data_IF_827541790438
#
_entry.id   IF_827541790438
#
_cell.length_a   1.000
_cell.length_b   1.000
_cell.length_c   1.000
_cell.angle_alpha   90.00
_cell.angle_beta   90.00
_cell.angle_gamma   90.00
#
_symmetry.space_group_name_H-M   'P 1'
#
loop_
_entity.id
_entity.type
_entity.pdbx_description
1 polymer ?
#
# COMPACT_ATOMS: atom_id res chain seq x y z
N UNK A 1 -2.66 13.98 -15.12
CA UNK A 1 -2.50 12.60 -13.88
C UNK A 1 -0.98 12.16 -14.18
N UNK A 2 0.15 12.32 -13.38
CA UNK A 2 1.24 11.97 -14.27
C UNK A 2 1.30 10.40 -13.76
N UNK A 3 1.70 9.85 -15.14
CA UNK A 3 2.30 8.21 -15.58
C UNK A 3 3.27 7.89 -15.26
N UNK A 4 3.98 6.37 -14.80
CA UNK A 4 4.97 5.94 -14.89
C UNK A 4 4.90 4.51 -15.75
N UNK A 5 5.66 3.98 -16.21
CA UNK A 5 5.67 2.66 -16.83
C UNK A 5 6.11 1.93 -16.05
N UNK A 6 5.40 0.26 -15.60
CA UNK A 6 6.13 -0.63 -14.61
C UNK A 6 5.56 -1.71 -15.64
N UNK A 7 7.04 -2.77 -15.12
CA UNK A 7 6.69 -3.81 -15.77
C UNK A 7 6.28 -5.08 -14.73
N UNK A 8 5.28 -6.21 -15.41
CA UNK A 8 5.17 -7.19 -14.79
C UNK A 8 6.23 -8.31 -15.06
N UNK A 9 7.05 -8.48 -14.51
CA UNK A 9 8.26 -9.60 -14.66
C UNK A 9 7.21 -11.00 -14.74
N UNK A 10 6.41 -11.46 -14.24
CA UNK A 10 5.65 -12.65 -15.07
C UNK A 10 5.07 -12.88 -16.43
N UNK A 11 4.61 -11.71 -17.05
CA UNK A 11 4.20 -11.79 -18.17
C UNK A 11 5.71 -11.05 -19.28
N UNK A 12 6.84 -10.65 -18.44
CA UNK A 12 7.97 -10.47 -19.53
C UNK A 12 8.93 -11.66 -19.90
N UNK A 13 8.77 -11.28 -21.70
CA UNK A 13 9.02 -12.86 -22.38
C UNK A 13 10.86 -12.33 -22.65
N UNK A 14 11.01 -11.10 -22.39
CA UNK A 14 12.60 -10.91 -22.57
C UNK A 14 12.87 -10.02 -24.07
N UNK A 15 12.04 -9.78 -24.77
CA UNK A 15 12.48 -9.51 -26.29
C UNK A 15 12.95 -8.03 -26.23
N UNK A 16 13.12 -7.14 -24.78
CA UNK A 16 13.82 -6.25 -24.79
C UNK A 16 13.41 -5.10 -25.62
N UNK A 17 12.91 -4.85 -26.75
CA UNK A 17 12.65 -4.02 -27.63
C UNK A 17 12.88 -2.77 -26.22
N UNK A 18 11.36 -2.79 -25.19
CA UNK A 18 12.15 -1.71 -24.47
C UNK A 18 12.83 -0.88 -24.10
N UNK A 19 13.91 -1.41 -24.41
CA UNK A 19 15.67 -0.25 -23.78
C UNK A 19 15.40 0.20 -25.10
N UNK A 20 15.24 -0.55 -26.33
CA UNK A 20 15.64 0.65 -27.23
C UNK A 20 14.79 1.77 -27.18
N UNK A 21 13.55 1.36 -27.55
CA UNK A 21 12.81 3.06 -27.43
C UNK A 21 12.43 3.71 -26.65
N UNK A 22 13.16 3.30 -25.19
CA UNK A 22 12.98 4.62 -24.51
C UNK A 22 14.19 5.43 -24.25
N UNK A 23 13.75 6.77 -24.67
CA UNK A 23 14.51 7.96 -24.75
C UNK A 23 15.05 8.32 -23.40
N UNK A 24 14.83 7.82 -22.46
CA UNK A 24 16.01 8.57 -21.56
C UNK A 24 16.27 7.09 -20.50
N UNK A 25 16.41 6.04 -21.38
CA UNK A 25 17.08 4.83 -20.82
C UNK A 25 16.41 4.46 -19.15
N UNK A 26 15.21 4.79 -18.71
CA UNK A 26 14.27 4.61 -18.23
C UNK A 26 14.18 2.81 -17.67
N UNK A 27 14.45 2.29 -19.04
CA UNK A 27 14.01 0.62 -19.08
C UNK A 27 14.94 -0.13 -18.97
N UNK A 28 16.02 0.23 -18.80
CA UNK A 28 17.69 -0.14 -19.23
C UNK A 28 18.19 -0.49 -17.92
N UNK A 29 17.63 -1.36 -16.73
CA UNK A 29 18.16 -1.86 -15.96
C UNK A 29 18.27 -3.38 -15.79
N UNK A 30 19.69 -3.65 -14.98
CA UNK A 30 19.86 -5.27 -14.46
C UNK A 30 18.59 -5.73 -13.71
N UNK A 31 17.76 -5.10 -13.30
CA UNK A 31 16.70 -5.95 -12.08
C UNK A 31 15.61 -6.01 -12.92
N UNK A 32 15.42 -5.58 -14.45
CA UNK A 32 13.91 -5.33 -14.98
C UNK A 32 13.14 -4.63 -14.45
N UNK A 33 13.20 -3.88 -13.81
CA UNK A 33 12.74 -2.83 -12.95
C UNK A 33 12.66 -1.18 -13.55
N UNK A 34 11.85 -0.65 -14.02
CA UNK A 34 11.35 0.60 -14.97
C UNK A 34 12.27 1.65 -13.66
N UNK A 35 13.26 2.38 -13.93
CA UNK A 35 13.43 3.36 -12.97
C UNK A 35 12.43 4.56 -12.87
N UNK A 36 11.79 4.60 -12.20
CA UNK A 36 10.97 5.82 -12.12
C UNK A 36 11.26 7.45 -11.76
N UNK A 37 12.78 7.72 -11.55
CA UNK A 37 12.77 8.85 -11.67
C UNK A 37 13.27 9.51 -13.07
N UNK A 38 13.76 8.66 -13.91
CA UNK A 38 14.21 8.89 -15.51
C UNK A 38 12.59 8.68 -16.00
N UNK A 39 11.86 8.20 -15.89
CA UNK A 39 10.70 7.89 -16.29
C UNK A 39 9.84 9.37 -16.62
N UNK A 40 9.72 9.60 -17.65
CA UNK A 40 8.74 10.67 -18.27
C UNK A 40 7.29 10.25 -18.65
N UNK A 41 6.92 9.01 -18.17
CA UNK A 41 5.62 8.31 -18.64
C UNK A 41 4.69 9.06 -19.80
N UNK A 42 6.14 8.77 -21.03
CA UNK A 42 5.63 8.89 -22.35
C UNK A 42 4.73 7.38 -23.51
N UNK A 43 5.64 6.16 -22.59
CA UNK A 43 4.09 4.64 -23.10
C UNK A 43 4.89 4.37 -24.06
N UNK A 44 5.72 4.98 -24.10
CA UNK A 44 6.09 4.20 -25.95
C UNK A 44 7.10 2.72 -25.57
N UNK A 45 7.68 2.65 -24.48
CA UNK A 45 7.79 0.96 -23.99
C UNK A 45 7.06 0.37 -23.99
N UNK A 46 5.54 0.73 -23.28
CA UNK A 46 4.48 -0.29 -23.53
C UNK A 46 4.00 -0.46 -24.39
N UNK A 47 3.83 0.74 -25.86
CA UNK A 47 3.22 0.48 -27.01
C UNK A 47 4.10 -0.95 -27.37
N UNK A 48 5.22 -0.55 -27.39
CA UNK A 48 6.64 -1.13 -28.23
C UNK A 48 6.36 -2.92 -27.65
N UNK A 49 6.10 -3.26 -26.16
CA UNK A 49 5.87 -4.52 -26.08
C UNK A 49 5.58 -5.92 -25.94
N UNK A 50 5.78 -6.52 -26.87
CA UNK A 50 4.93 -7.65 -27.65
C UNK A 50 4.58 -8.38 -26.66
N UNK A 51 4.73 -8.74 -25.58
CA UNK A 51 4.22 -9.87 -24.48
C UNK A 51 3.23 -8.60 -23.79
N UNK A 52 3.11 -7.63 -24.16
CA UNK A 52 2.49 -6.82 -23.50
C UNK A 52 2.84 -6.63 -22.34
N UNK A 53 4.07 -6.93 -21.22
CA UNK A 53 4.37 -6.90 -20.01
C UNK A 53 4.74 -5.24 -19.21
N UNK A 54 4.19 -4.26 -20.05
CA UNK A 54 4.85 -2.91 -19.63
C UNK A 54 3.43 -2.35 -19.40
N UNK A 55 2.90 -1.59 -18.07
CA UNK A 55 1.64 -1.20 -18.56
C UNK A 55 1.61 0.65 -18.07
N UNK A 56 1.17 1.69 -18.02
CA UNK A 56 1.44 2.82 -17.73
C UNK A 56 0.47 2.91 -16.37
N UNK A 57 0.92 3.24 -15.69
CA UNK A 57 0.24 3.92 -14.40
C UNK A 57 0.25 4.81 -13.74
N UNK A 58 -0.81 5.49 -13.05
CA UNK A 58 -0.91 7.15 -12.25
C UNK A 58 0.33 6.67 -11.21
N UNK A 59 1.18 7.81 -10.33
CA UNK A 59 1.53 8.07 -9.47
C UNK A 59 0.80 7.73 -8.82
N UNK A 60 -0.29 8.85 -8.28
CA UNK A 60 -1.07 8.42 -7.49
C UNK A 60 -2.19 8.01 -7.84
N UNK A 61 -2.19 7.11 -7.05
CA UNK A 61 -3.93 6.32 -7.22
C UNK A 61 -5.07 6.93 -6.86
N UNK A 62 -6.58 7.20 -7.41
CA UNK A 62 -7.46 7.55 -7.04
C UNK A 62 -8.06 6.71 -5.18
N UNK A 63 -8.21 7.60 -4.88
CA UNK A 63 -9.45 7.06 -4.16
C UNK A 63 -9.90 6.14 -4.10
N UNK A 64 -10.37 4.94 -3.47
CA UNK A 64 -11.86 4.25 -3.64
C UNK A 64 -13.23 4.96 -3.63
N UNK A 65 -13.48 4.40 -4.95
CA UNK A 65 -15.17 4.79 -4.84
C UNK A 65 -15.82 4.44 -3.28
N UNK A 66 -16.84 5.24 -2.79
CA UNK A 66 -17.33 5.34 -1.96
C UNK A 66 -18.49 4.39 -2.10
N UNK A 67 -18.61 3.53 -1.56
CA UNK A 67 -20.04 2.95 -1.46
C UNK A 67 -20.74 2.81 -0.41
N UNK A 68 -22.31 2.99 -0.24
CA UNK A 68 -23.14 3.61 0.80
C UNK A 68 -23.00 2.50 1.94
N UNK A 69 -23.28 3.00 3.25
CA UNK A 69 -23.19 1.72 4.00
C UNK A 69 -23.95 0.53 4.00
N UNK A 70 -25.61 0.56 3.73
CA UNK A 70 -26.06 -0.65 3.04
C UNK A 70 -25.35 -1.26 2.10
N UNK A 71 -24.68 -0.92 1.44
CA UNK A 71 -23.64 -1.58 0.25
C UNK A 71 -22.61 -2.34 0.97
N UNK A 72 -21.90 -1.56 1.90
CA UNK A 72 -21.16 -2.16 2.57
C UNK A 72 -21.57 -3.64 3.24
N UNK A 73 -22.44 -3.14 4.69
CA UNK A 73 -23.34 -3.97 4.85
C UNK A 73 -23.49 -5.25 4.76
N UNK A 74 -24.24 -5.04 3.51
CA UNK A 74 -24.48 -6.19 2.39
C UNK A 74 -23.23 -7.11 1.88
N UNK A 75 -21.80 -6.49 1.61
CA UNK A 75 -20.75 -6.94 1.15
C UNK A 75 -20.28 -7.83 2.12
N UNK A 76 -19.85 -6.89 3.70
CA UNK A 76 -19.58 -7.82 4.70
C UNK A 76 -20.34 -9.18 5.54
N UNK A 77 -21.47 -9.14 4.89
CA UNK A 77 -22.23 -10.28 5.43
C UNK A 77 -22.15 -11.60 4.09
N UNK A 78 -21.83 -11.14 2.57
CA UNK A 78 -21.87 -12.05 1.79
C UNK A 78 -20.08 -13.07 2.56
N UNK A 79 -18.79 -11.63 2.57
CA UNK A 79 -17.58 -12.40 3.22
C UNK A 79 -17.20 -12.93 3.81
N UNK A 80 -18.67 -12.89 5.07
CA UNK A 80 -18.68 -14.04 6.01
C UNK A 80 -19.30 -14.92 5.81
N UNK A 81 -20.10 -15.28 4.97
CA UNK A 81 -20.86 -16.08 4.22
C UNK A 81 -19.38 -16.98 3.27
N UNK A 82 -18.82 -16.68 2.54
CA UNK A 82 -17.88 -16.84 2.26
C UNK A 82 -16.58 -17.46 2.61
N UNK A 83 -16.71 -16.92 3.86
CA UNK A 83 -15.76 -17.90 5.04
C UNK A 83 -16.42 -18.57 5.38
N UNK A 84 -17.55 -19.03 5.60
CA UNK A 84 -18.25 -20.16 5.98
C UNK A 84 -18.62 -20.81 4.91
N UNK A 85 -18.77 -20.66 3.74
CA UNK A 85 -18.30 -21.86 3.09
C UNK A 85 -16.86 -22.24 2.56
N UNK A 86 -16.05 -21.07 2.74
CA UNK A 86 -14.42 -21.80 2.67
C UNK A 86 -14.08 -22.77 3.74
N UNK A 87 -14.66 -22.71 5.06
CA UNK A 87 -14.45 -23.49 6.68
C UNK A 87 -15.16 -24.53 6.05
N UNK A 88 -16.14 -25.13 5.77
CA UNK A 88 -16.88 -25.84 5.66
C UNK A 88 -16.24 -26.87 4.06
N UNK A 89 -15.93 -26.25 3.07
CA UNK A 89 -15.57 -26.90 2.04
C UNK A 89 -13.98 -27.29 2.59
N UNK A 90 -13.38 -26.60 3.35
CA UNK A 90 -11.77 -27.00 3.90
C UNK A 90 -12.14 -28.68 5.16
N UNK A 91 -12.88 -28.45 5.52
CA UNK A 91 -13.92 -29.85 6.47
C UNK A 91 -14.05 -30.34 5.63
N UNK A 92 -14.86 -30.78 4.67
CA UNK A 92 -14.98 -31.14 3.32
C UNK A 92 -13.91 -32.42 2.58
N UNK A 93 -13.07 -31.20 2.35
CA UNK A 93 -11.78 -31.73 1.74
C UNK A 93 -10.66 -32.63 3.08
N UNK A 94 -10.94 -32.58 4.26
CA UNK A 94 -10.04 -32.93 5.24
C UNK A 94 -10.71 -34.36 5.97
N UNK A 95 -12.07 -34.58 5.54
CA UNK A 95 -12.89 -35.71 6.23
C UNK A 95 -13.26 -36.74 5.05
N UNK A 96 -12.73 -35.90 3.80
CA UNK A 96 -12.86 -37.35 2.44
C UNK A 96 -11.63 -37.97 2.36
N UNK A 97 -11.96 -39.30 2.26
CA UNK A 97 -11.24 -40.25 1.83
C UNK A 97 -10.89 -39.99 0.10
N UNK A 98 -11.61 -39.52 -0.49
CA UNK A 98 -12.04 -39.62 -1.94
C UNK A 98 -11.20 -38.56 -2.91
N UNK A 99 -9.92 -38.88 -3.56
CA UNK A 99 -8.84 -38.27 -3.83
C UNK A 99 -9.49 -37.09 -4.69
N UNK A 100 -10.71 -37.15 -5.75
CA UNK A 100 -10.87 -36.19 -6.69
C UNK A 100 -12.08 -35.38 -5.83
N UNK A 101 -12.94 -36.21 -4.82
CA UNK A 101 -13.77 -35.15 -4.12
C UNK A 101 -13.25 -34.17 -2.81
N UNK A 102 -12.03 -34.86 -2.54
CA UNK A 102 -10.70 -33.69 -1.47
C UNK A 102 -10.09 -32.54 -2.55
N UNK A 103 -9.53 -33.09 -3.56
CA UNK A 103 -9.52 -32.03 -4.62
C UNK A 103 -10.28 -31.16 -5.30
N UNK A 104 -11.94 -31.21 -4.96
CA UNK A 104 -12.54 -30.28 -5.94
C UNK A 104 -12.49 -29.46 -4.37
N UNK A 105 -13.05 -30.05 -3.21
CA UNK A 105 -13.50 -29.22 -2.05
C UNK A 105 -12.29 -27.99 -1.79
N UNK A 106 -10.84 -28.94 -1.85
CA UNK A 106 -9.78 -27.57 -1.78
C UNK A 106 -9.94 -26.58 -2.83
N UNK A 107 -10.27 -27.00 -4.07
CA UNK A 107 -10.58 -25.56 -4.81
C UNK A 107 -11.89 -24.66 -4.98
N UNK A 108 -12.92 -25.43 -4.07
CA UNK A 108 -14.39 -24.69 -3.58
C UNK A 108 -13.04 -23.69 -2.65
N UNK A 109 -12.66 -24.38 -1.37
CA UNK A 109 -11.89 -23.27 -0.34
C UNK A 109 -11.43 -22.23 -1.18
N UNK A 110 -10.15 -22.08 -1.74
CA UNK A 110 -9.63 -21.08 -2.62
C UNK A 110 -10.64 -20.26 -3.30
N UNK A 111 -11.42 -20.80 -4.12
CA UNK A 111 -12.34 -19.60 -4.46
C UNK A 111 -13.13 -19.13 -3.93
N UNK A 112 -13.82 -19.61 -2.55
CA UNK A 112 -14.54 -18.94 -1.65
C UNK A 112 -13.62 -17.70 -0.66
N UNK A 113 -12.49 -17.90 -0.60
CA UNK A 113 -11.58 -17.26 -0.06
C UNK A 113 -10.90 -15.81 -0.96
N UNK A 114 -10.71 -16.29 -2.09
CA UNK A 114 -10.86 -14.90 -3.18
C UNK A 114 -11.81 -13.94 -3.53
N UNK A 115 -12.37 -14.84 -3.11
CA UNK A 115 -14.45 -14.09 -3.50
C UNK A 115 -14.52 -12.73 -2.20
N UNK A 116 -14.22 -14.01 -0.97
CA UNK A 116 -14.28 -13.08 0.22
C UNK A 116 -13.22 -11.96 0.11
N UNK A 117 -11.85 -11.95 -0.31
CA UNK A 117 -10.59 -11.08 0.12
C UNK A 117 -11.28 -10.42 -1.30
N UNK A 118 -12.18 -10.06 -2.26
CA UNK A 118 -12.30 -9.55 -2.89
C UNK A 118 -13.34 -8.22 -3.35
N UNK A 119 -14.49 -8.81 -2.24
CA UNK A 119 -15.47 -8.57 -1.80
C UNK A 119 -15.25 -7.45 -0.51
N UNK A 120 -14.18 -8.18 0.55
CA UNK A 120 -13.37 -6.71 1.59
C UNK A 120 -12.55 -6.07 0.98
N UNK A 121 -11.97 -6.11 -0.47
CA UNK A 121 -11.43 -5.07 -0.87
C UNK A 121 -12.30 -4.01 -1.53
N UNK A 122 -13.29 -4.48 -1.86
CA UNK A 122 -14.64 -3.37 -2.49
C UNK A 122 -14.86 -2.72 -1.36
N UNK A 123 -15.40 -3.25 -0.17
CA UNK A 123 -16.11 -2.73 0.76
C UNK A 123 -14.70 -1.46 1.24
N UNK A 124 -13.40 -1.58 0.71
CA UNK A 124 -12.98 -0.83 1.71
C UNK A 124 -12.17 -1.31 2.72
N UNK A 125 -11.73 -2.76 3.21
CA UNK A 125 -10.91 -3.54 3.68
C UNK A 125 -9.62 -3.99 3.30
N UNK A 126 -8.50 -3.85 3.72
CA UNK A 126 -6.94 -4.45 3.24
C UNK A 126 -7.06 -3.18 1.71
N UNK A 127 -6.68 -2.03 1.56
CA UNK A 127 -6.00 -1.08 0.78
C UNK A 127 -5.13 -0.96 1.51
N UNK A 128 -3.88 -0.53 1.32
CA UNK A 128 -2.93 0.31 2.60
C UNK A 128 -3.09 1.36 2.05
N UNK A 129 -3.31 2.17 1.83
CA UNK A 129 -3.46 3.73 1.47
C UNK A 129 -4.76 4.08 2.31
N UNK A 130 -5.67 3.18 2.40
CA UNK A 130 -7.38 3.60 3.19
C UNK A 130 -7.25 4.00 4.48
N UNK A 131 -8.06 4.58 4.77
CA UNK A 131 -7.97 4.51 6.38
C UNK A 131 -8.12 3.36 7.46
N UNK A 132 -9.07 2.51 7.06
CA UNK A 132 -9.18 1.51 7.49
C UNK A 132 -7.96 0.74 7.95
N UNK A 133 -7.05 0.86 7.29
CA UNK A 133 -5.99 -0.28 7.14
C UNK A 133 -5.23 -0.04 8.21
N UNK A 134 -5.18 1.58 7.57
CA UNK A 134 -4.38 2.91 8.97
C UNK A 134 -4.54 2.74 10.09
N UNK A 135 -5.98 2.45 10.55
CA UNK A 135 -6.65 2.87 11.82
C UNK A 135 -6.03 1.41 12.10
N UNK A 136 -6.27 0.47 11.61
CA UNK A 136 -6.02 -1.17 12.07
C UNK A 136 -4.78 -1.61 12.66
N UNK A 137 -3.47 -0.79 11.88
CA UNK A 137 -2.42 -0.74 12.24
C UNK A 137 -1.76 -0.04 13.32
N UNK A 138 -2.34 1.09 13.76
CA UNK A 138 -2.37 2.18 14.76
C UNK A 138 -2.76 1.45 15.97
N UNK A 139 -4.01 0.59 15.63
CA UNK A 139 -4.84 -0.08 16.77
C UNK A 139 -3.68 -1.30 17.38
N UNK A 140 -3.05 -1.80 16.71
CA UNK A 140 -2.12 -2.79 16.64
C UNK A 140 -0.73 -2.26 17.15
N UNK A 141 -0.35 -1.21 17.16
CA UNK A 141 0.80 -0.44 17.29
C UNK A 141 0.42 0.15 18.52
N UNK A 142 -1.06 0.36 19.02
CA UNK A 142 -1.26 0.85 20.53
C UNK A 142 -1.70 -0.08 21.26
N UNK A 143 -2.32 -1.25 20.93
CA UNK A 143 -2.32 -2.54 21.67
C UNK A 143 -2.08 -3.99 20.92
N UNK A 144 -0.89 -4.07 21.29
CA UNK A 144 0.04 -5.27 20.32
C UNK A 144 -0.65 -7.00 20.29
N UNK A 145 -1.11 -7.42 19.81
CA UNK A 145 -1.78 -8.26 19.41
C UNK A 145 -0.73 -9.51 20.71
N UNK A 146 0.09 -9.76 20.03
CA UNK A 146 0.76 -10.58 21.13
C UNK A 146 2.78 -9.83 21.63
N UNK A 147 3.13 -10.24 22.14
CA UNK A 147 4.35 -9.96 23.45
C UNK A 147 5.59 -10.16 22.05
N UNK A 148 5.75 -10.50 21.08
CA UNK A 148 6.70 -10.83 19.70
C UNK A 148 5.69 -9.68 18.63
N UNK A 149 5.49 -8.51 18.71
CA UNK A 149 4.92 -8.09 17.51
C UNK A 149 5.37 -6.81 17.30
N UNK A 150 5.72 -6.64 15.67
CA UNK A 150 6.47 -5.85 15.46
C UNK A 150 6.21 -4.22 15.65
N UNK A 151 6.31 -3.49 16.44
CA UNK A 151 5.61 -2.45 17.05
C UNK A 151 6.34 -0.92 15.96
N UNK A 152 8.14 -1.15 16.06
CA UNK A 152 8.35 -0.42 15.22
C UNK A 152 7.94 -0.34 13.56
N UNK A 153 8.22 -1.57 13.07
CA UNK A 153 7.34 -1.87 11.67
C UNK A 153 5.85 -1.25 11.18
N UNK A 154 5.16 -1.46 12.29
CA UNK A 154 4.01 -1.05 12.18
C UNK A 154 3.65 0.36 12.32
N UNK A 155 4.78 1.19 12.96
CA UNK A 155 5.28 2.95 13.15
C UNK A 155 5.78 3.23 11.82
N UNK A 156 6.35 2.47 11.59
CA UNK A 156 7.11 2.72 10.19
C UNK A 156 6.45 3.03 9.34
N UNK A 157 5.80 1.78 8.98
CA UNK A 157 4.37 2.07 7.83
C UNK A 157 3.23 3.02 8.07
N UNK A 158 2.77 3.22 9.60
CA UNK A 158 1.92 4.67 9.62
C UNK A 158 2.79 5.43 8.99
N UNK A 159 4.08 5.57 9.48
CA UNK A 159 4.95 7.02 8.72
C UNK A 159 4.94 7.01 7.28
N UNK A 160 4.86 6.12 6.71
CA UNK A 160 5.45 5.85 5.01
C UNK A 160 4.48 5.71 4.16
N UNK A 161 3.12 5.27 4.85
CA UNK A 161 1.56 5.40 3.59
C UNK A 161 1.32 6.61 4.04
N UNK A 162 0.94 7.52 3.11
CA UNK A 162 0.05 8.47 2.87
C UNK A 162 -1.43 7.86 2.79
N UNK A 163 -2.72 8.43 3.69
CA UNK A 163 -4.28 8.02 3.59
C UNK A 163 -4.23 8.79 2.46
N UNK A 164 -5.03 8.41 1.28
CA UNK A 164 -5.82 8.95 0.20
C UNK A 164 -7.16 9.33 0.07
N UNK A 165 -8.05 8.70 1.31
CA UNK A 165 -9.39 8.66 1.50
C UNK A 165 -9.93 9.64 2.71
N UNK A 166 -8.63 10.13 3.47
CA UNK A 166 -9.15 10.86 4.66
C UNK A 166 -9.91 10.35 5.67
N UNK A 167 -9.88 9.05 5.54
CA UNK A 167 -10.52 8.03 6.62
C UNK A 167 -9.71 7.68 7.62
N UNK A 168 -8.34 8.30 7.78
CA UNK A 168 -7.58 8.32 8.82
C UNK A 168 -6.53 9.26 8.95
N UNK A 169 -7.09 10.25 10.10
CA UNK A 169 -5.73 11.17 10.52
C UNK A 169 -4.67 10.97 11.63
N UNK A 170 -3.58 10.33 10.97
CA UNK A 170 -2.12 10.58 11.87
C UNK A 170 -2.00 10.81 13.68
N UNK A 171 -2.35 10.15 14.16
CA UNK A 171 -2.64 11.19 15.60
C UNK A 171 -0.91 11.95 15.20
N UNK A 172 -1.22 13.39 16.03
CA UNK A 172 0.13 14.40 15.77
C UNK A 172 0.70 13.46 16.98
N UNK A 173 2.34 13.44 16.85
CA UNK A 173 3.21 13.02 18.20
C UNK A 173 2.36 13.92 18.95
N UNK A 174 2.16 13.36 19.91
CA UNK A 174 1.75 14.51 21.32
C UNK A 174 3.26 14.77 21.67
N UNK A 175 3.34 15.92 22.27
CA UNK A 175 4.58 16.76 22.70
C UNK A 175 5.93 16.33 21.13
N UNK A 176 5.14 16.55 20.05
CA UNK A 176 6.42 17.01 18.80
C UNK A 176 5.81 18.35 18.41
N UNK A 177 6.99 19.53 18.52
CA UNK A 177 6.98 20.86 18.29
C UNK A 177 7.93 21.14 17.09
N UNK A 178 6.96 21.26 15.55
CA UNK A 178 7.66 21.84 14.27
C UNK A 178 7.93 23.31 14.90
N UNK A 179 9.04 23.17 13.84
CA UNK A 179 9.89 24.65 14.13
C UNK A 179 10.16 25.00 12.54
N UNK A 180 10.29 26.67 12.45
CA UNK A 180 10.92 26.73 10.75
C UNK A 180 12.22 27.82 11.02
N UNK A 181 13.25 27.54 10.60
CA UNK A 181 14.64 28.61 11.17
C UNK A 181 13.96 29.54 10.27
N UNK A 182 14.65 30.71 10.84
CA UNK A 182 14.40 32.08 10.19
C UNK A 182 15.89 32.65 9.44
N UNK A 183 16.39 31.81 9.58
CA UNK A 183 18.40 32.35 9.28
C UNK A 183 17.78 31.11 7.67
N UNK A 184 18.00 29.55 7.89
CA UNK A 184 18.04 29.03 6.61
C UNK A 184 16.54 28.47 5.82
N UNK A 185 15.69 28.73 6.47
CA UNK A 185 14.33 27.92 6.08
C UNK A 185 14.11 27.31 6.36
N UNK A 186 14.66 26.07 6.96
CA UNK A 186 14.75 24.59 7.37
C UNK A 186 13.71 24.53 8.42
N UNK A 187 12.79 23.18 7.97
CA UNK A 187 11.84 22.65 8.71
C UNK A 187 12.12 21.82 9.57
N UNK A 188 11.50 21.47 10.55
CA UNK A 188 12.53 20.25 11.47
C UNK A 188 11.30 20.07 12.76
N UNK A 189 11.74 19.22 13.35
CA UNK A 189 10.53 18.49 14.62
C UNK A 189 11.46 18.57 15.85
N UNK A 190 11.00 18.68 16.99
CA UNK A 190 11.78 18.44 18.11
C UNK A 190 10.51 18.06 19.04
N UNK A 191 11.04 17.04 20.24
CA UNK A 191 10.21 16.79 21.44
C UNK A 191 10.25 17.61 22.43
N UNK A 192 9.20 17.39 23.18
CA UNK A 192 8.48 18.19 23.69
C UNK A 192 9.59 18.46 25.04
N UNK A 193 10.39 19.31 25.14
CA UNK A 193 10.98 19.02 26.48
C UNK A 193 12.60 19.30 26.04
N UNK A 194 12.59 19.41 24.61
CA UNK A 194 13.98 19.24 24.01
C UNK A 194 14.28 20.43 23.55
N UNK A 195 15.35 21.29 23.50
CA UNK A 195 15.82 22.58 23.27
C UNK A 195 16.12 22.57 21.79
N UNK A 196 14.99 22.77 21.15
CA UNK A 196 15.40 23.06 19.73
C UNK A 196 16.42 24.04 19.41
N UNK A 197 16.91 23.18 18.53
CA UNK A 197 18.53 23.56 17.74
C UNK A 197 18.23 23.09 16.35
N UNK A 198 18.46 24.08 15.04
CA UNK A 198 18.20 24.14 14.08
C UNK A 198 19.53 23.23 13.38
N UNK A 199 19.03 21.98 12.70
CA UNK A 199 20.22 21.24 12.22
C UNK A 199 20.85 21.13 11.30
N UNK A 200 20.70 22.74 10.49
CA UNK A 200 20.96 22.90 9.33
C UNK A 200 22.32 23.97 9.68
N UNK A 201 21.71 24.42 10.71
CA UNK A 201 22.53 25.99 10.73
C UNK A 201 23.06 26.09 12.35
N UNK A 202 22.24 25.65 13.41
CA UNK A 202 22.53 25.13 14.69
C UNK A 202 21.88 26.58 15.45
N UNK A 203 21.32 27.40 14.80
CA UNK A 203 20.29 28.53 15.18
C UNK A 203 19.09 28.08 16.57
N UNK A 204 19.04 28.94 17.04
CA UNK A 204 18.29 28.33 18.77
C UNK A 204 17.65 29.77 19.17
N UNK A 205 16.60 28.98 19.93
CA UNK A 205 15.62 30.51 20.38
C UNK A 205 15.15 31.48 19.50
N UNK A 206 15.43 32.32 19.54
CA UNK A 206 14.55 33.50 18.92
C UNK A 206 14.46 33.70 17.09
N UNK A 207 15.59 32.69 16.54
CA UNK A 207 16.10 32.36 15.50
C UNK A 207 15.08 31.24 14.76
N UNK A 208 14.41 30.44 15.50
CA UNK A 208 13.20 29.47 14.94
C UNK A 208 11.75 29.79 15.79
N UNK A 209 10.88 30.25 14.36
CA UNK A 209 9.45 29.82 14.76
C UNK A 209 9.11 28.60 14.74
N UNK A 210 7.78 28.56 15.61
CA UNK A 210 7.02 27.77 16.21
C UNK A 210 5.60 27.99 14.87
N UNK A 211 5.40 26.43 14.28
CA UNK A 211 4.60 26.21 13.22
C UNK A 211 3.33 25.71 13.86
#
# INVERSE_FOLDING_TARGET
MKRIAVRNLRLCTKDCLCLYVCPNGATDTENSIIDTEKCIGCGVCADACPSGAISMVPVEYPPQQKKTEKVVAAMNRIAENKAKEEKVAMQLAASSDKPVFSKLMKAVARSARLSAEDIMREAGFMLPQNGNSLALIQQFADDPPTESFPIKEAEELLSSIECNDGGFKKKAKEGVRRYRCKLCFTEFEVEEGEEPVCPMCGAKGDDLELL
#
